data_IF_728236458558
#
_entry.id   IF_728236458558
#
_cell.length_a   1.000
_cell.length_b   1.000
_cell.length_c   1.000
_cell.angle_alpha   90.00
_cell.angle_beta   90.00
_cell.angle_gamma   90.00
#
_symmetry.space_group_name_H-M   'P 1'
#
loop_
_entity.id
_entity.type
_entity.pdbx_description
1 polymer ?
#
# COMPACT_ATOMS: atom_id res chain seq x y z
N UNK A 1 0.32 -5.97 -7.93
CA UNK A 1 1.14 -6.75 -9.07
C UNK A 1 2.49 -5.91 -9.56
N UNK A 2 3.22 -5.91 -8.94
CA UNK A 2 4.57 -5.04 -9.25
C UNK A 2 5.32 -4.89 -10.85
N UNK A 3 5.35 -5.93 -11.13
CA UNK A 3 5.87 -6.50 -12.56
C UNK A 3 7.20 -6.68 -12.38
N UNK A 4 7.97 -6.96 -11.03
CA UNK A 4 9.39 -7.63 -11.08
C UNK A 4 9.45 -8.58 -11.69
N UNK A 5 10.76 -9.10 -11.75
CA UNK A 5 11.09 -10.24 -12.54
C UNK A 5 12.22 -10.24 -11.68
N UNK A 6 12.45 -11.05 -10.61
CA UNK A 6 13.64 -11.36 -9.92
C UNK A 6 14.21 -12.67 -10.47
N UNK A 7 15.20 -12.73 -11.51
CA UNK A 7 16.10 -14.21 -12.27
C UNK A 7 16.62 -14.79 -10.78
N UNK A 8 17.09 -13.84 -9.49
CA UNK A 8 18.51 -14.71 -9.17
C UNK A 8 18.44 -15.27 -7.81
N UNK A 9 16.61 -15.69 -7.94
CA UNK A 9 16.20 -16.84 -6.68
C UNK A 9 16.95 -17.53 -6.40
N UNK A 10 17.76 -17.97 -5.22
CA UNK A 10 18.69 -19.31 -4.50
C UNK A 10 17.66 -20.46 -4.45
N UNK A 11 17.99 -21.46 -5.15
CA UNK A 11 17.57 -22.71 -5.30
C UNK A 11 18.32 -23.71 -4.97
N UNK A 12 17.75 -25.37 -4.96
CA UNK A 12 18.20 -26.19 -4.79
C UNK A 12 17.66 -27.23 -5.39
N UNK A 13 18.46 -28.27 -6.53
CA UNK A 13 18.19 -28.79 -7.27
C UNK A 13 18.34 -30.22 -7.33
N UNK A 14 17.56 -30.68 -6.78
CA UNK A 14 17.57 -32.70 -6.41
C UNK A 14 16.99 -33.40 -7.84
N UNK A 15 17.49 -34.78 -8.03
CA UNK A 15 17.03 -35.30 -9.11
C UNK A 15 16.20 -35.74 -9.77
N UNK A 16 14.92 -35.11 -9.08
CA UNK A 16 13.82 -34.91 -9.65
C UNK A 16 12.83 -34.05 -9.42
N UNK A 17 13.16 -32.69 -8.50
CA UNK A 17 12.82 -31.35 -7.67
C UNK A 17 13.74 -30.26 -7.76
N UNK A 18 13.11 -29.15 -8.13
CA UNK A 18 13.99 -27.97 -7.43
C UNK A 18 13.30 -27.52 -6.47
N UNK A 19 13.99 -26.99 -5.44
CA UNK A 19 13.70 -26.77 -4.33
C UNK A 19 13.85 -25.11 -3.87
N UNK A 20 12.87 -24.52 -3.57
CA UNK A 20 13.02 -22.89 -3.54
C UNK A 20 12.42 -22.31 -1.89
N UNK A 21 13.17 -21.78 -1.47
CA UNK A 21 12.56 -21.43 -0.31
C UNK A 21 12.55 -19.98 -0.51
N UNK A 22 11.02 -19.25 -0.16
CA UNK A 22 10.40 -18.26 -0.14
C UNK A 22 9.66 -17.89 0.97
N UNK A 23 10.14 -16.38 1.24
CA UNK A 23 9.39 -15.90 2.85
C UNK A 23 8.12 -14.57 1.78
N UNK A 24 7.37 -14.64 2.16
CA UNK A 24 5.75 -14.35 1.69
C UNK A 24 5.29 -13.50 3.19
N UNK A 25 5.00 -12.26 2.41
CA UNK A 25 3.99 -11.71 3.54
C UNK A 25 2.59 -12.02 3.31
N UNK A 26 2.13 -11.50 4.54
CA UNK A 26 0.33 -11.63 4.61
C UNK A 26 -0.45 -11.70 2.99
N UNK A 27 -0.59 -12.31 2.78
CA UNK A 27 -1.47 -12.23 1.72
C UNK A 27 -0.44 -11.49 0.10
N UNK A 28 0.46 -11.95 0.31
CA UNK A 28 1.48 -11.85 -1.22
C UNK A 28 1.62 -13.16 -1.38
N UNK A 29 1.58 -12.93 -2.85
CA UNK A 29 1.53 -13.78 -4.18
C UNK A 29 2.95 -13.75 -4.93
N UNK A 30 3.53 -14.85 -5.66
CA UNK A 30 4.13 -15.22 -6.75
C UNK A 30 4.16 -15.68 -7.84
N UNK A 31 4.69 -15.72 -9.05
CA UNK A 31 4.50 -17.24 -10.04
C UNK A 31 6.28 -17.25 -9.98
N UNK A 32 6.28 -18.80 -10.32
CA UNK A 32 7.68 -19.21 -10.43
C UNK A 32 7.20 -19.31 -11.66
N UNK A 33 8.14 -18.73 -12.67
CA UNK A 33 8.53 -19.25 -14.36
C UNK A 33 9.53 -19.99 -14.62
N UNK A 34 9.55 -21.29 -15.02
CA UNK A 34 10.79 -21.62 -15.41
C UNK A 34 10.31 -21.50 -16.90
N UNK A 35 11.88 -21.52 -17.66
CA UNK A 35 11.70 -20.71 -18.94
C UNK A 35 11.31 -22.95 -19.78
N UNK A 36 11.08 -22.71 -21.28
CA UNK A 36 11.13 -23.54 -21.73
C UNK A 36 12.49 -24.25 -22.19
N UNK A 37 12.73 -25.63 -21.60
CA UNK A 37 13.98 -25.71 -22.49
C UNK A 37 14.31 -25.47 -23.48
N UNK A 38 15.66 -24.70 -23.53
CA UNK A 38 15.93 -24.58 -25.10
C UNK A 38 17.06 -25.78 -24.74
N UNK A 39 16.71 -26.66 -26.17
CA UNK A 39 18.36 -27.80 -25.93
C UNK A 39 19.85 -27.17 -25.89
N UNK A 40 20.48 -28.06 -24.66
CA UNK A 40 21.93 -27.83 -24.32
C UNK A 40 22.65 -26.33 -24.71
N UNK A 41 23.05 -25.88 -23.75
CA UNK A 41 25.03 -26.11 -23.31
C UNK A 41 24.85 -25.82 -22.08
N UNK A 42 25.87 -26.77 -21.59
CA UNK A 42 26.92 -26.56 -20.24
C UNK A 42 26.72 -25.32 -19.44
N UNK A 43 26.53 -24.57 -18.50
CA UNK A 43 27.09 -23.98 -17.83
C UNK A 43 27.46 -24.38 -16.42
N UNK A 44 28.53 -24.24 -16.55
CA UNK A 44 29.69 -24.69 -15.49
C UNK A 44 29.11 -24.02 -14.22
N UNK A 45 29.27 -24.94 -13.07
CA UNK A 45 28.94 -24.75 -11.25
C UNK A 45 30.18 -23.62 -11.10
N UNK A 46 29.31 -22.46 -11.09
CA UNK A 46 30.26 -21.45 -10.44
C UNK A 46 29.68 -21.92 -8.61
N UNK A 47 30.27 -22.47 -8.16
CA UNK A 47 30.09 -22.28 -6.55
C UNK A 47 29.24 -21.30 -5.69
N UNK A 48 28.18 -20.87 -5.75
CA UNK A 48 27.26 -19.91 -4.97
C UNK A 48 27.65 -19.90 -3.22
N UNK A 49 28.25 -19.35 -2.68
CA UNK A 49 28.50 -19.17 -0.81
C UNK A 49 27.00 -19.06 -0.70
N UNK A 50 26.74 -19.45 -0.08
CA UNK A 50 25.41 -19.89 1.04
C UNK A 50 25.52 -18.38 1.76
N UNK A 51 24.96 -17.59 1.09
CA UNK A 51 24.32 -16.26 1.80
C UNK A 51 23.09 -16.37 2.77
N UNK A 52 23.33 -16.66 4.54
CA UNK A 52 22.83 -16.93 5.28
C UNK A 52 21.73 -15.74 5.38
N UNK A 53 20.57 -15.13 4.99
CA UNK A 53 19.80 -13.83 4.88
C UNK A 53 19.69 -13.92 6.85
N UNK A 54 20.25 -13.17 7.19
CA UNK A 54 20.46 -12.76 8.33
C UNK A 54 19.47 -11.73 8.67
N UNK A 55 17.93 -11.61 8.32
CA UNK A 55 16.80 -10.50 8.77
C UNK A 55 18.09 -9.94 10.05
N UNK A 56 18.40 -8.11 9.38
CA UNK A 56 18.54 -7.63 10.39
C UNK A 56 17.35 -6.78 11.02
N UNK A 57 17.13 -7.16 12.06
CA UNK A 57 16.05 -5.41 12.55
C UNK A 57 15.56 -4.75 12.24
N UNK A 58 14.28 -4.25 11.43
CA UNK A 58 13.85 -3.36 10.93
C UNK A 58 13.50 -2.56 11.73
N UNK A 59 13.59 -1.06 12.04
CA UNK A 59 13.43 -0.53 12.33
C UNK A 59 12.45 0.61 12.18
N UNK A 60 11.33 0.03 12.74
CA UNK A 60 10.02 0.66 12.98
C UNK A 60 9.73 2.03 13.63
N UNK A 61 9.64 3.35 13.08
CA UNK A 61 9.20 4.59 13.42
C UNK A 61 7.91 5.41 12.90
N UNK A 62 6.85 6.17 14.16
CA UNK A 62 5.78 6.80 13.56
C UNK A 62 6.44 7.60 12.41
N UNK A 63 5.20 7.70 12.04
CA UNK A 63 5.33 8.55 10.78
C UNK A 63 4.95 10.07 11.34
N UNK A 64 5.72 10.80 11.95
CA UNK A 64 5.55 12.44 12.53
C UNK A 64 4.98 13.60 11.51
N UNK A 65 3.68 13.11 11.31
CA UNK A 65 2.72 14.09 10.55
C UNK A 65 2.05 14.92 11.37
N UNK A 66 2.31 16.32 10.83
CA UNK A 66 1.50 17.28 12.09
C UNK A 66 0.39 17.40 11.59
N UNK A 67 -0.35 17.20 10.40
CA UNK A 67 -1.62 17.59 9.80
C UNK A 67 -2.03 17.29 8.51
N UNK A 68 -3.42 16.22 8.57
CA UNK A 68 -3.72 16.02 7.00
C UNK A 68 -4.47 17.03 6.66
N UNK A 69 -4.40 17.14 5.04
CA UNK A 69 -5.40 17.93 4.56
C UNK A 69 -6.20 16.67 3.77
N UNK A 70 -7.85 16.74 4.17
CA UNK A 70 -8.18 15.66 3.08
C UNK A 70 -9.40 16.44 2.21
N UNK A 71 -9.05 15.74 1.06
CA UNK A 71 -9.79 16.61 0.00
C UNK A 71 -10.68 15.04 -0.66
N UNK A 72 -12.23 15.10 -0.63
CA UNK A 72 -13.24 14.17 -1.19
C UNK A 72 -13.24 14.12 -2.51
N UNK A 73 -12.80 14.01 -3.25
CA UNK A 73 -12.99 14.31 -5.19
C UNK A 73 -14.05 14.97 -5.16
N UNK A 74 -15.18 13.41 -5.42
CA UNK A 74 -16.42 13.75 -5.82
C UNK A 74 -17.21 14.80 -5.39
N UNK A 75 -17.28 15.20 -4.16
CA UNK A 75 -18.44 16.14 -3.73
C UNK A 75 -17.39 17.68 -3.41
N UNK A 76 -16.02 17.61 -3.58
CA UNK A 76 -14.83 18.93 -3.43
C UNK A 76 -14.80 18.95 -1.87
N UNK A 77 -15.36 18.45 -1.22
CA UNK A 77 -15.41 18.74 0.27
C UNK A 77 -13.77 18.68 0.54
N UNK A 78 -13.25 19.64 1.76
CA UNK A 78 -11.42 19.50 2.26
C UNK A 78 -11.81 19.62 3.92
N UNK A 79 -11.13 18.92 4.31
CA UNK A 79 -11.17 19.01 6.20
C UNK A 79 -9.18 18.94 6.35
N UNK A 80 -9.35 19.36 7.05
CA UNK A 80 -7.61 19.43 7.89
C UNK A 80 -8.44 18.29 9.16
N UNK A 81 -7.34 16.89 9.77
CA UNK A 81 -7.33 16.34 10.80
C UNK A 81 -6.14 16.13 11.12
N UNK A 82 -6.20 16.02 12.48
CA UNK A 82 -4.36 15.62 13.17
C UNK A 82 -4.12 14.34 13.00
N UNK A 83 -5.41 13.69 13.53
CA UNK A 83 -5.48 12.05 12.70
C UNK A 83 -5.73 11.59 11.65
N UNK A 84 -5.83 10.41 11.69
CA UNK A 84 -6.01 9.28 10.56
C UNK A 84 -7.42 8.95 11.12
N UNK A 85 -8.86 8.58 10.17
CA UNK A 85 -9.89 8.66 10.74
C UNK A 85 -10.77 7.69 9.47
N UNK A 86 -11.75 6.92 10.40
CA UNK A 86 -12.91 6.17 9.72
C UNK A 86 -13.69 7.23 9.42
N UNK A 87 -14.09 7.56 7.92
CA UNK A 87 -15.20 8.61 6.92
C UNK A 87 -16.49 7.95 8.12
N UNK A 88 -16.71 6.53 7.96
CA UNK A 88 -18.03 6.46 8.17
C UNK A 88 -18.38 6.73 9.65
N UNK A 89 -17.90 7.02 10.27
CA UNK A 89 -17.91 7.49 11.77
C UNK A 89 -18.45 9.17 11.94
N UNK A 90 -17.89 9.67 10.79
CA UNK A 90 -18.02 11.28 10.88
C UNK A 90 -19.46 11.54 10.83
N UNK A 91 -19.64 13.02 11.78
CA UNK A 91 -20.80 13.61 11.73
C UNK A 91 -21.32 13.74 10.53
N UNK A 92 -20.80 14.52 9.58
CA UNK A 92 -21.13 14.78 8.15
C UNK A 92 -21.26 14.10 7.95
N UNK A 93 -22.40 14.10 7.19
CA UNK A 93 -23.38 12.62 6.57
C UNK A 93 -22.62 13.11 4.99
N UNK A 94 -22.00 13.82 4.09
CA UNK A 94 -21.36 13.85 2.97
C UNK A 94 -20.45 13.28 3.05
N UNK A 95 -19.34 13.07 4.71
CA UNK A 95 -18.37 12.36 4.71
C UNK A 95 -18.34 10.85 5.05
N UNK A 96 -19.57 10.62 6.11
CA UNK A 96 -20.18 9.27 6.43
C UNK A 96 -20.82 8.51 5.19
N UNK A 97 -21.42 8.90 4.37
CA UNK A 97 -21.85 8.17 3.17
C UNK A 97 -20.81 8.38 2.20
N UNK A 98 -19.51 8.88 1.84
CA UNK A 98 -18.78 8.83 0.89
C UNK A 98 -18.17 7.44 0.31
N UNK A 99 -18.29 7.67 -0.66
CA UNK A 99 -17.45 6.66 -1.43
C UNK A 99 -16.90 7.28 -2.85
N UNK A 100 -15.54 6.60 -3.08
CA UNK A 100 -15.02 7.51 -3.72
C UNK A 100 -13.51 7.35 -3.65
N UNK A 101 -12.91 8.30 -4.38
CA UNK A 101 -10.90 8.61 -4.12
C UNK A 101 -11.28 9.96 -3.40
N UNK A 102 -10.47 9.85 -1.70
CA UNK A 102 -10.06 10.84 -0.48
C UNK A 102 -8.25 11.00 -1.08
N UNK A 103 -8.17 12.36 -1.32
CA UNK A 103 -6.64 12.79 -1.13
C UNK A 103 -6.18 13.09 -0.39
N UNK A 104 -5.43 12.42 1.12
CA UNK A 104 -4.86 12.98 1.71
C UNK A 104 -3.26 13.61 1.40
N UNK A 105 -3.44 15.27 1.84
CA UNK A 105 -1.90 15.34 1.90
C UNK A 105 -1.45 15.62 3.49
N UNK A 106 -0.46 15.70 3.06
CA UNK A 106 0.66 15.87 4.71
C UNK A 106 2.09 16.59 4.12
N UNK A 107 2.89 16.67 5.33
CA UNK A 107 3.99 16.61 5.61
C UNK A 107 5.09 16.12 6.52
N UNK A 108 6.46 15.42 6.37
CA UNK A 108 6.85 14.49 7.41
C UNK A 108 8.60 14.95 7.01
N UNK A 109 9.26 14.95 8.34
CA UNK A 109 10.76 14.91 8.03
C UNK A 109 11.38 13.89 8.14
N UNK A 110 11.98 13.42 7.59
CA UNK A 110 13.44 12.85 7.01
C UNK A 110 14.75 12.93 7.60
N UNK A 111 15.27 12.49 8.85
CA UNK A 111 16.27 13.28 9.70
C UNK A 111 17.96 12.84 8.64
N UNK A 112 17.99 11.83 7.77
CA UNK A 112 19.26 11.30 7.26
C UNK A 112 19.01 10.86 5.83
N UNK A 113 19.81 11.09 4.93
CA UNK A 113 19.79 10.93 3.70
C UNK A 113 20.21 9.09 3.83
N UNK A 114 19.42 8.75 2.58
CA UNK A 114 19.08 6.91 2.53
C UNK A 114 20.50 6.77 2.09
N UNK A 115 20.64 5.37 2.59
CA UNK A 115 22.10 4.99 2.38
C UNK A 115 22.25 4.29 1.12
N UNK A 116 22.82 3.87 0.45
CA UNK A 116 22.87 3.21 -1.48
C UNK A 116 22.27 1.60 -1.26
N UNK A 117 22.69 0.62 0.17
CA UNK A 117 22.27 -0.29 0.70
C UNK A 117 20.51 -0.12 1.64
N UNK A 118 20.60 0.55 1.77
CA UNK A 118 18.81 1.33 2.32
C UNK A 118 17.52 0.78 1.77
N UNK A 119 16.59 0.30 1.72
CA UNK A 119 14.95 0.70 1.61
C UNK A 119 14.45 1.00 2.67
N UNK A 120 13.31 1.95 2.03
CA UNK A 120 12.30 2.71 3.58
C UNK A 120 11.26 2.45 2.47
N UNK A 121 10.47 1.86 3.43
CA UNK A 121 8.95 1.80 3.03
C UNK A 121 7.69 2.17 4.35
N UNK A 122 6.71 2.61 3.43
CA UNK A 122 5.89 3.37 4.17
C UNK A 122 4.78 2.52 4.35
N UNK A 123 4.27 2.04 5.32
CA UNK A 123 3.29 1.05 5.78
C UNK A 123 2.00 2.12 6.31
N UNK A 124 0.92 1.74 5.42
CA UNK A 124 -0.53 2.63 5.30
C UNK A 124 -0.60 2.23 7.10
N UNK A 125 -0.52 0.87 7.52
CA UNK A 125 -1.44 0.27 8.60
C UNK A 125 -2.74 -0.50 7.67
N UNK A 126 -3.96 0.37 8.02
CA UNK A 126 -5.49 -0.47 7.85
C UNK A 126 -5.46 0.76 6.45
N UNK A 127 -6.19 0.30 5.62
CA UNK A 127 -6.66 1.05 4.44
C UNK A 127 -7.95 0.37 4.00
N UNK A 128 -9.06 1.24 3.69
CA UNK A 128 -9.94 0.81 2.74
C UNK A 128 -10.34 1.40 1.86
N UNK A 129 -10.49 1.12 0.90
CA UNK A 129 -9.93 -0.45 0.54
C UNK A 129 -8.50 -0.31 -0.33
N UNK A 130 -8.44 0.65 -1.49
CA UNK A 130 -7.25 0.94 -1.64
C UNK A 130 -5.93 2.62 -1.66
N UNK A 131 -5.29 2.36 -1.63
CA UNK A 131 -4.17 3.63 -1.90
C UNK A 131 -3.14 3.65 -2.59
N UNK A 132 -3.09 4.97 -3.76
CA UNK A 132 -2.15 5.34 -4.33
C UNK A 132 -0.96 6.19 -3.77
N UNK A 133 0.25 5.91 -3.50
CA UNK A 133 1.28 6.99 -2.82
C UNK A 133 1.79 8.03 -3.71
N UNK A 134 2.38 9.18 -2.83
CA UNK A 134 2.88 9.59 -3.77
C UNK A 134 4.13 10.62 -2.40
N UNK A 135 4.99 10.37 -2.96
CA UNK A 135 6.43 11.51 -1.71
C UNK A 135 6.83 12.69 -3.01
N UNK A 136 7.33 13.46 -2.73
CA UNK A 136 7.54 14.50 -3.57
C UNK A 136 7.57 14.88 -4.77
N UNK A 137 6.24 14.32 -5.26
CA UNK A 137 5.19 14.14 -6.74
C UNK A 137 5.92 12.82 -7.23
N UNK A 138 6.64 12.18 -6.97
CA UNK A 138 7.26 10.57 -7.21
C UNK A 138 5.98 10.00 -6.83
N UNK A 139 5.63 8.86 -8.09
CA UNK A 139 4.45 7.98 -7.62
C UNK A 139 5.30 6.48 -7.31
N UNK A 140 4.97 6.30 -6.07
CA UNK A 140 5.62 5.14 -5.10
C UNK A 140 4.46 3.62 -5.61
N UNK A 141 3.35 3.63 -6.30
CA UNK A 141 2.38 2.43 -6.53
C UNK A 141 0.96 2.64 -5.96
N UNK A 142 0.44 1.69 -6.59
CA UNK A 142 -1.09 1.93 -6.07
C UNK A 142 -0.99 0.09 -4.99
N UNK A 143 -1.50 0.13 -3.66
CA UNK A 143 -1.69 -0.73 -2.62
C UNK A 143 -3.24 -0.68 -2.72
N UNK A 144 -3.59 -2.14 -2.94
CA UNK A 144 -4.78 -3.16 -2.98
C UNK A 144 -4.97 -4.20 -1.94
N UNK A 145 -4.09 -4.59 -1.11
CA UNK A 145 -3.88 -5.86 -0.28
C UNK A 145 -2.78 -5.40 0.70
N UNK A 146 -2.82 -6.19 1.78
CA UNK A 146 -2.26 -6.08 2.89
C UNK A 146 -0.92 -7.08 2.71
N UNK A 147 -0.11 -6.48 3.52
CA UNK A 147 0.54 -5.45 3.93
C UNK A 147 0.44 -4.03 3.13
N UNK A 148 -0.19 -2.82 3.57
CA UNK A 148 -0.27 -1.54 3.05
C UNK A 148 0.95 -0.91 2.75
N UNK A 149 1.98 -1.53 1.78
CA UNK A 149 3.30 -0.93 2.14
C UNK A 149 3.61 -0.44 1.12
N UNK A 150 4.07 1.13 0.26
CA UNK A 150 4.82 1.30 -0.30
C UNK A 150 6.33 1.73 -0.30
N UNK A 151 7.51 1.38 -1.45
CA UNK A 151 8.40 1.56 -1.31
C UNK A 151 8.50 2.59 -2.20
N UNK A 152 9.50 3.57 -0.79
CA UNK A 152 9.28 5.35 -1.01
C UNK A 152 10.90 5.62 -0.75
N UNK A 153 11.59 4.32 -0.96
CA UNK A 153 13.43 4.92 -0.98
C UNK A 153 14.07 5.68 -2.29
N UNK A 154 13.09 5.99 -3.27
CA UNK A 154 13.71 6.25 -4.41
C UNK A 154 12.89 7.73 -4.54
N UNK A 155 11.86 8.23 -3.77
CA UNK A 155 11.16 9.61 -4.06
C UNK A 155 11.77 10.17 -2.55
N UNK A 156 12.41 9.57 -1.50
CA UNK A 156 12.75 10.03 0.00
C UNK A 156 14.03 11.31 -0.33
N UNK A 157 14.20 12.22 0.36
CA UNK A 157 14.98 13.46 0.38
C UNK A 157 15.12 13.39 2.11
N UNK A 158 16.56 13.85 2.75
CA UNK A 158 16.44 14.39 3.59
C UNK A 158 15.69 15.90 4.06
N UNK A 159 15.43 16.15 5.10
CA UNK A 159 14.36 17.36 5.01
C UNK A 159 12.85 16.99 5.74
N UNK A 160 12.24 18.25 5.06
CA UNK A 160 10.85 17.93 4.82
C UNK A 160 10.65 17.30 3.76
N UNK A 161 9.56 16.09 3.55
CA UNK A 161 9.11 15.85 2.59
C UNK A 161 7.65 15.88 2.36
N UNK A 162 7.10 15.70 0.93
CA UNK A 162 5.50 15.88 0.48
C UNK A 162 4.77 14.65 0.74
N UNK A 163 4.18 14.34 1.43
CA UNK A 163 3.49 13.19 1.45
C UNK A 163 1.83 13.06 0.82
N UNK A 164 1.37 12.59 -0.58
CA UNK A 164 0.14 12.30 -0.85
C UNK A 164 -0.42 11.02 -1.02
N UNK A 165 -1.31 10.59 -0.68
CA UNK A 165 -2.35 9.30 -0.45
C UNK A 165 -3.74 9.55 -0.91
N UNK A 166 -3.58 8.92 -2.08
CA UNK A 166 -5.39 9.01 -2.53
C UNK A 166 -5.78 7.46 -2.11
N UNK A 167 -6.87 7.91 -1.54
CA UNK A 167 -7.78 6.40 -0.40
C UNK A 167 -9.33 6.45 -1.59
N UNK A 168 -9.30 4.64 -1.89
CA UNK A 168 -10.66 5.00 -3.20
C UNK A 168 -11.10 3.82 -2.13
N UNK A 169 -12.03 3.77 -1.83
CA UNK A 169 -13.21 2.98 -1.17
C UNK A 169 -14.66 2.33 -1.95
N UNK A 170 -15.27 1.29 -1.60
CA UNK A 170 -16.18 0.80 -2.68
C UNK A 170 -17.18 1.25 -2.78
N UNK A 171 -18.69 1.41 -3.33
CA UNK A 171 -19.54 2.06 -3.58
C UNK A 171 -20.44 1.82 -2.41
N UNK A 172 -20.19 0.91 -1.47
CA UNK A 172 -21.12 0.12 -0.83
C UNK A 172 -22.06 1.62 0.09
N UNK A 173 -21.29 2.60 0.87
CA UNK A 173 -21.58 3.75 1.49
C UNK A 173 -22.11 4.77 0.86
N UNK A 174 -21.98 5.34 -0.39
CA UNK A 174 -22.73 5.89 -1.14
C UNK A 174 -24.11 5.35 -1.40
N UNK A 175 -24.21 4.27 -2.13
CA UNK A 175 -25.26 4.03 -2.29
C UNK A 175 -26.45 3.44 -1.30
N UNK A 176 -25.71 3.01 0.22
CA UNK A 176 -26.42 3.01 1.31
C UNK A 176 -27.33 4.58 1.59
N UNK A 177 -26.46 5.38 1.30
CA UNK A 177 -26.92 6.81 1.91
C UNK A 177 -27.86 7.02 0.34
N UNK A 178 -27.65 6.88 -0.66
CA UNK A 178 -28.53 7.26 -1.63
C UNK A 178 -29.97 6.61 -1.06
N UNK A 179 -30.70 5.27 -0.64
CA UNK A 179 -30.93 4.56 -0.24
C UNK A 179 -31.91 5.56 0.86
N UNK A 180 -31.27 5.97 2.00
CA UNK A 180 -31.54 6.55 3.13
C UNK A 180 -31.61 8.20 2.66
N UNK A 181 -31.78 8.69 1.79
CA UNK A 181 -32.02 10.42 1.03
C UNK A 181 -30.79 11.03 1.50
N UNK A 182 -30.06 10.45 1.81
CA UNK A 182 -28.17 11.34 2.43
C UNK A 182 -27.32 10.83 1.63
N UNK A 183 -27.64 10.65 0.10
CA UNK A 183 -26.11 10.72 -0.49
C UNK A 183 -25.46 11.84 -0.90
N UNK A 184 -23.81 11.36 -0.57
CA UNK A 184 -23.08 12.33 -0.33
C UNK A 184 -22.49 13.35 -1.27
N UNK A 185 -23.05 13.11 -3.33
CA UNK A 185 -23.25 13.66 -4.24
C UNK A 185 -24.04 13.35 -5.29
N UNK A 186 -24.34 13.83 -6.33
CA UNK A 186 -25.46 13.43 -7.27
C UNK A 186 -24.86 12.06 -7.87
N UNK A 187 -25.77 11.71 -8.55
CA UNK A 187 -25.65 10.70 -9.78
C UNK A 187 -25.44 9.41 -8.88
N UNK A 188 -25.45 8.96 -8.01
CA UNK A 188 -25.40 7.43 -6.88
C UNK A 188 -26.52 6.84 -7.66
N UNK A 189 -26.18 5.70 -8.36
CA UNK A 189 -27.15 4.88 -8.60
C UNK A 189 -26.53 3.43 -9.06
N UNK A 190 -27.46 2.12 -9.02
CA UNK A 190 -27.14 0.97 -9.28
C UNK A 190 -28.41 0.11 -9.93
N UNK A 191 -28.49 -0.65 -10.81
CA UNK A 191 -29.32 -1.59 -10.91
C UNK A 191 -29.08 -2.69 -10.40
N UNK A 192 -28.07 -3.31 -9.58
CA UNK A 192 -27.68 -4.04 -8.89
C UNK A 192 -28.39 -4.17 -7.83
N UNK A 193 -29.53 -5.20 -7.58
CA UNK A 193 -30.14 -5.74 -6.05
C UNK A 193 -28.83 -5.55 -4.80
N UNK A 194 -28.62 -4.18 -4.50
CA UNK A 194 -27.95 -4.14 -3.18
C UNK A 194 -28.48 -4.30 -2.02
N UNK A 195 -28.23 -5.48 -1.17
CA UNK A 195 -28.71 -5.35 0.11
C UNK A 195 -27.55 -5.84 1.04
N UNK A 196 -27.27 -5.24 2.13
CA UNK A 196 -26.75 -5.90 2.88
C UNK A 196 -26.84 -6.43 4.35
N UNK A 197 -26.45 -7.55 4.64
CA UNK A 197 -27.69 -8.78 5.65
C UNK A 197 -27.43 -7.74 6.71
N UNK A 198 -26.50 -6.42 7.22
CA UNK A 198 -25.85 -5.99 8.72
C UNK A 198 -26.53 -4.53 8.66
N UNK A 199 -27.02 -3.99 7.07
CA UNK A 199 -27.53 -2.63 7.41
C UNK A 199 -26.69 -1.95 7.81
N UNK A 200 -25.12 -1.90 7.39
CA UNK A 200 -24.45 -0.92 8.49
C UNK A 200 -23.58 -0.63 7.26
N UNK A 201 -22.66 0.60 7.44
CA UNK A 201 -22.00 1.04 6.73
C UNK A 201 -20.71 0.46 6.87
N UNK A 202 -19.72 0.61 5.95
CA UNK A 202 -18.14 -0.12 5.95
C UNK A 202 -17.20 0.84 6.50
N UNK A 203 -16.58 0.35 6.80
CA UNK A 203 -15.17 1.21 7.43
C UNK A 203 -14.57 2.02 6.16
N UNK A 204 -14.05 3.06 6.45
CA UNK A 204 -13.71 3.41 4.77
C UNK A 204 -12.63 4.81 5.29
N UNK A 205 -11.62 4.76 4.36
CA UNK A 205 -10.61 6.01 4.42
C UNK A 205 -8.74 4.94 4.67
N UNK A 206 -8.35 5.86 5.10
CA UNK A 206 -7.29 6.01 6.18
C UNK A 206 -7.17 5.34 7.37
N UNK A 207 -7.17 4.55 8.02
CA UNK A 207 -7.06 4.32 9.23
C UNK A 207 -6.09 4.53 10.46
N UNK A 208 -4.89 4.00 9.36
CA UNK A 208 -3.63 3.81 10.09
C UNK A 208 -3.16 2.75 11.08
N UNK A 209 -2.49 2.63 11.96
CA UNK A 209 -1.06 4.01 11.71
C UNK A 209 -0.28 4.04 10.49
N UNK A 210 -0.25 5.07 9.88
CA UNK A 210 1.39 4.97 8.89
C UNK A 210 2.75 4.83 9.62
N UNK A 211 2.90 4.35 9.24
CA UNK A 211 4.37 3.78 10.09
C UNK A 211 5.73 3.45 8.60
N UNK A 212 6.65 4.47 8.88
CA UNK A 212 8.00 4.12 8.44
C UNK A 212 9.19 2.84 8.80
N UNK A 213 9.35 2.03 7.86
CA UNK A 213 9.97 0.89 8.02
C UNK A 213 11.42 1.32 7.00
N UNK A 214 12.61 1.20 7.95
CA UNK A 214 13.77 1.03 6.77
C UNK A 214 14.29 -0.57 7.51
N UNK A 215 14.58 -1.11 6.19
CA UNK A 215 15.32 -2.07 6.32
C UNK A 215 17.19 -2.32 5.52
N UNK A 216 18.30 -2.11 5.70
CA UNK A 216 19.74 -2.40 5.42
C UNK A 216 19.27 -3.73 4.34
N UNK A 217 19.37 -3.14 3.53
CA UNK A 217 19.85 -4.63 2.28
C UNK A 217 20.62 -5.28 2.62
N UNK A 218 20.41 -6.62 2.60
CA UNK A 218 21.35 -7.60 2.87
C UNK A 218 22.55 -7.78 1.78
N UNK A 219 23.86 -7.62 2.94
CA UNK A 219 25.15 -8.05 2.02
C UNK A 219 24.84 -9.02 1.66
#
# INVERSE_FOLDING_TARGET
>A
VTGEINADIPYEQKSHRTEITLTLAPNESVFIVYPAEEDDKETSEKERKEKKDSVKEASETGLEATEYTVTFTANGKTIQRQELFDWSKEEDEQIRYYSGTAVYKTTFRWKSKVKEDQQVYLNLGKVCDLATVRVNGIDCGTIWTAPYRADITAALKKGVNELEIEVTNTWANALKGADEGKAPFDGIWTNAKYRRAENTLLPAGLLGPCLLYTSDAAD
#
